data_IF_823965737095
#
_entry.id   IF_823965737095
#
_cell.length_a   1.000
_cell.length_b   1.000
_cell.length_c   1.000
_cell.angle_alpha   90.00
_cell.angle_beta   90.00
_cell.angle_gamma   90.00
#
_symmetry.space_group_name_H-M   'P 1'
#
loop_
_entity.id
_entity.type
_entity.pdbx_description
1 polymer ?
#
# COMPACT_ATOMS: atom_id res chain seq x y z
N UNK A 1 -9.76 -9.16 -11.96
CA UNK A 1 -11.51 -8.66 -12.09
C UNK A 1 -11.42 -8.68 -13.65
N UNK A 2 -12.25 -9.16 -14.00
CA UNK A 2 -12.77 -9.35 -15.71
C UNK A 2 -13.63 -8.21 -15.86
N UNK A 3 -13.32 -7.11 -16.71
CA UNK A 3 -14.48 -5.74 -16.81
C UNK A 3 -15.91 -6.35 -17.52
N UNK A 4 -16.02 -7.08 -17.55
CA UNK A 4 -17.79 -7.56 -18.15
C UNK A 4 -18.29 -8.49 -17.14
N UNK A 5 -17.81 -8.85 -15.79
CA UNK A 5 -18.17 -9.96 -14.75
C UNK A 5 -19.47 -8.59 -14.40
N UNK A 6 -20.59 -8.59 -14.77
CA UNK A 6 -21.12 -8.15 -13.49
C UNK A 6 -21.33 -8.91 -12.08
N UNK A 7 -20.70 -8.57 -11.11
CA UNK A 7 -20.72 -9.25 -9.87
C UNK A 7 -21.90 -8.92 -8.95
N UNK A 8 -22.79 -8.99 -9.81
CA UNK A 8 -23.71 -8.87 -8.37
C UNK A 8 -23.87 -9.83 -7.08
N UNK A 9 -22.92 -9.81 -6.22
CA UNK A 9 -22.25 -10.28 -5.25
C UNK A 9 -23.11 -9.92 -3.82
N UNK A 10 -23.52 -11.34 -3.46
CA UNK A 10 -24.20 -10.68 -2.36
C UNK A 10 -23.45 -10.61 -0.94
N UNK A 11 -23.74 -10.17 0.32
CA UNK A 11 -23.48 -9.79 1.17
C UNK A 11 -23.72 -10.22 2.66
N UNK A 12 -23.26 -11.55 3.44
CA UNK A 12 -24.17 -12.05 4.27
C UNK A 12 -23.29 -11.03 6.08
N UNK A 13 -22.47 -10.95 5.84
CA UNK A 13 -21.77 -10.40 7.37
C UNK A 13 -20.89 -8.93 6.16
N UNK A 14 -20.98 -7.75 6.92
CA UNK A 14 -19.74 -6.54 6.97
C UNK A 14 -19.42 -6.40 8.59
N UNK A 15 -18.07 -5.84 8.47
CA UNK A 15 -17.60 -5.64 9.53
C UNK A 15 -16.47 -4.46 8.99
N UNK A 16 -17.04 -3.11 9.91
CA UNK A 16 -16.01 -1.95 9.59
C UNK A 16 -14.82 -2.00 10.57
N UNK A 17 -13.62 -1.87 9.94
CA UNK A 17 -12.46 -1.12 11.13
C UNK A 17 -12.05 0.01 10.98
N UNK A 18 -11.46 0.70 11.35
CA UNK A 18 -10.39 1.86 11.57
C UNK A 18 -9.03 1.80 10.95
N UNK A 19 -8.71 2.37 10.41
CA UNK A 19 -7.46 2.14 10.00
C UNK A 19 -6.26 3.23 10.11
N UNK A 20 -5.33 2.44 11.17
CA UNK A 20 -4.21 3.50 11.67
C UNK A 20 -2.81 4.01 10.31
N UNK A 21 -3.27 5.58 10.73
CA UNK A 21 -2.36 6.35 9.49
C UNK A 21 -0.57 5.18 9.19
N UNK A 22 -0.49 4.36 10.22
CA UNK A 22 1.06 3.86 10.01
C UNK A 22 1.00 2.63 9.23
N UNK A 23 -0.75 2.07 8.90
CA UNK A 23 -0.60 0.88 8.72
C UNK A 23 0.18 -0.01 7.43
N UNK A 24 0.66 -1.22 7.20
CA UNK A 24 0.98 -1.77 6.22
C UNK A 24 -0.13 -2.91 5.33
N UNK A 25 0.27 -2.58 3.54
CA UNK A 25 -0.62 -4.21 3.45
C UNK A 25 -0.02 -5.02 4.10
N UNK A 26 0.75 -5.53 4.07
CA UNK A 26 0.83 -6.87 5.18
C UNK A 26 0.32 -7.10 6.26
N UNK A 27 -0.11 -5.68 6.92
CA UNK A 27 -0.15 -5.67 8.40
C UNK A 27 -2.03 -5.97 8.19
N UNK A 28 -2.61 -4.72 7.13
CA UNK A 28 -3.62 -4.96 6.57
C UNK A 28 -4.46 -6.35 6.57
N UNK A 29 -3.91 -7.28 5.57
CA UNK A 29 -3.78 -8.68 5.02
C UNK A 29 -3.96 -9.65 6.20
N UNK A 30 -3.16 -9.42 6.75
CA UNK A 30 -2.93 -10.43 8.20
C UNK A 30 -4.33 -9.73 9.24
N UNK A 31 -5.12 -8.49 9.36
CA UNK A 31 -5.94 -8.26 10.20
C UNK A 31 -7.05 -8.59 9.49
N UNK A 32 -7.31 -8.28 8.27
CA UNK A 32 -8.58 -8.91 7.32
C UNK A 32 -8.76 -10.06 7.48
N UNK A 33 -7.54 -10.57 6.70
CA UNK A 33 -7.78 -12.58 7.04
C UNK A 33 -7.85 -13.20 8.56
N UNK A 34 -7.52 -12.59 9.54
CA UNK A 34 -8.14 -12.73 10.84
C UNK A 34 -9.58 -13.00 11.18
N UNK A 35 -9.95 -11.08 10.58
CA UNK A 35 -11.54 -10.86 11.00
C UNK A 35 -11.90 -11.86 9.63
N UNK A 36 -11.77 -11.93 8.85
CA UNK A 36 -12.71 -12.30 8.07
C UNK A 36 -13.41 -14.16 8.52
N UNK A 37 -11.98 -14.36 8.89
CA UNK A 37 -11.90 -16.10 9.57
C UNK A 37 -13.02 -15.92 10.68
N UNK A 38 -12.72 -15.16 11.58
CA UNK A 38 -13.64 -15.14 12.95
C UNK A 38 -14.83 -14.88 12.17
N UNK A 39 -15.01 -13.92 11.30
CA UNK A 39 -16.61 -13.34 11.18
C UNK A 39 -16.99 -14.99 10.32
N UNK A 40 -16.67 -15.56 9.66
CA UNK A 40 -16.92 -17.04 9.11
C UNK A 40 -17.27 -17.87 9.93
N UNK A 41 -16.82 -18.33 10.82
CA UNK A 41 -16.75 -18.86 12.13
C UNK A 41 -17.94 -19.08 12.91
N UNK A 42 -18.32 -17.82 13.20
CA UNK A 42 -19.86 -17.19 14.09
C UNK A 42 -20.56 -17.52 13.56
N UNK A 43 -20.66 -17.25 12.11
CA UNK A 43 -21.75 -17.39 11.31
C UNK A 43 -22.12 -18.14 10.57
N UNK A 44 -21.11 -19.46 10.16
CA UNK A 44 -21.48 -20.18 9.33
C UNK A 44 -22.47 -21.00 9.70
N UNK A 45 -23.08 -22.04 10.90
CA UNK A 45 -24.30 -22.35 11.14
C UNK A 45 -25.15 -21.79 10.66
N UNK A 46 -25.35 -20.35 11.03
CA UNK A 46 -26.73 -19.49 10.84
C UNK A 46 -26.81 -19.37 9.53
N UNK A 47 -25.55 -19.08 8.94
CA UNK A 47 -25.62 -19.02 6.87
C UNK A 47 -26.02 -20.44 6.47
N UNK A 48 -25.77 -21.78 6.97
CA UNK A 48 -25.74 -23.10 6.08
C UNK A 48 -27.51 -23.54 6.57
N UNK A 49 -27.74 -22.89 7.67
CA UNK A 49 -29.53 -23.16 8.28
C UNK A 49 -30.16 -22.13 7.75
N UNK A 50 -30.01 -21.39 6.99
CA UNK A 50 -30.70 -20.30 6.13
C UNK A 50 -31.08 -19.02 7.05
N UNK A 51 -30.49 -19.36 8.38
CA UNK A 51 -30.92 -18.41 9.27
C UNK A 51 -30.66 -16.67 9.41
N UNK A 52 -29.49 -16.89 8.44
CA UNK A 52 -28.81 -15.49 7.65
C UNK A 52 -28.84 -15.27 6.51
N UNK A 53 -29.68 -14.41 5.61
CA UNK A 53 -29.90 -14.38 4.76
C UNK A 53 -29.04 -13.58 3.98
N UNK A 54 -28.16 -13.53 2.58
CA UNK A 54 -27.80 -12.07 2.04
C UNK A 54 -28.31 -11.12 1.59
N UNK A 55 -27.56 -9.98 1.75
CA UNK A 55 -28.32 -8.83 1.19
C UNK A 55 -27.38 -8.46 0.05
N UNK A 56 -28.70 -8.01 -0.97
CA UNK A 56 -27.45 -7.59 -2.24
C UNK A 56 -26.69 -6.41 -2.10
N UNK A 57 -25.67 -6.21 -2.80
CA UNK A 57 -25.12 -5.15 -2.78
C UNK A 57 -25.50 -3.46 -3.33
N UNK A 58 -25.29 -2.44 -3.25
CA UNK A 58 -25.84 -1.11 -3.58
C UNK A 58 -24.85 -0.88 -5.01
N UNK A 59 -25.28 -0.59 -5.88
CA UNK A 59 -24.73 -0.74 -7.57
C UNK A 59 -24.59 0.63 -7.51
N UNK A 60 -24.69 1.72 -6.60
CA UNK A 60 -24.70 2.75 -7.02
C UNK A 60 -23.36 3.65 -6.04
N UNK A 61 -23.21 2.99 -5.39
CA UNK A 61 -22.40 2.99 -4.66
C UNK A 61 -20.90 2.23 -4.77
N UNK A 62 -21.20 1.36 -6.01
CA UNK A 62 -20.00 0.78 -6.55
C UNK A 62 -18.96 1.47 -6.66
N UNK A 63 -17.52 1.01 -6.36
CA UNK A 63 -16.18 1.85 -6.06
C UNK A 63 -15.36 0.37 -7.68
N UNK A 64 -14.92 1.24 -8.49
CA UNK A 64 -14.04 0.38 -9.27
C UNK A 64 -12.72 0.74 -9.27
N UNK A 65 -11.84 -0.46 -8.82
CA UNK A 65 -10.44 -0.68 -8.84
C UNK A 65 -9.49 -1.08 -9.96
N UNK A 66 -9.04 -0.42 -10.38
CA UNK A 66 -7.75 -1.03 -11.64
C UNK A 66 -7.20 -2.33 -10.93
N UNK A 67 -6.32 -2.78 -11.68
CA UNK A 67 -5.43 -3.59 -11.67
C UNK A 67 -4.23 -2.94 -11.60
N UNK A 68 -3.12 -3.26 -10.25
CA UNK A 68 -1.93 -2.52 -10.16
C UNK A 68 -0.83 -3.17 -10.89
N UNK A 69 -0.16 -2.17 -11.60
CA UNK A 69 0.66 -2.28 -12.37
C UNK A 69 1.95 -1.66 -12.00
N UNK A 70 3.27 -2.29 -12.89
CA UNK A 70 4.52 -2.02 -12.32
C UNK A 70 4.67 -0.38 -12.63
N UNK A 71 3.94 0.09 -13.32
CA UNK A 71 4.12 1.67 -13.62
C UNK A 71 3.79 2.26 -12.29
N UNK A 72 2.85 1.66 -12.08
CA UNK A 72 1.98 2.69 -10.85
C UNK A 72 2.87 2.63 -9.36
N UNK A 73 4.07 1.53 -9.25
CA UNK A 73 4.87 1.54 -8.66
C UNK A 73 6.16 2.71 -8.52
N UNK A 74 5.80 3.87 -9.47
CA UNK A 74 7.09 4.91 -9.72
C UNK A 74 6.55 6.23 -8.96
N UNK A 75 7.45 6.86 -8.05
CA UNK A 75 6.99 7.89 -7.09
C UNK A 75 7.48 9.28 -8.19
N UNK A 76 6.13 10.29 -8.76
CA UNK A 76 6.76 11.52 -9.42
C UNK A 76 6.55 11.78 -8.23
N UNK A 77 7.75 12.80 -7.61
CA UNK A 77 7.67 14.06 -6.72
C UNK A 77 7.34 15.59 -7.29
N UNK A 78 7.17 15.61 -8.33
CA UNK A 78 6.54 16.58 -9.31
C UNK A 78 5.04 16.76 -9.23
N UNK A 79 4.29 15.76 -9.29
CA UNK A 79 2.89 15.24 -9.11
C UNK A 79 2.30 15.09 -7.83
N UNK A 80 3.20 14.03 -7.01
CA UNK A 80 2.85 13.81 -5.45
C UNK A 80 3.65 14.53 -4.63
N UNK A 81 2.44 14.60 -3.10
CA UNK A 81 3.05 14.79 -1.95
C UNK A 81 4.35 14.04 -1.28
N UNK A 82 5.27 14.32 -0.29
CA UNK A 82 5.59 13.67 0.14
C UNK A 82 4.90 12.37 0.95
N UNK A 83 3.47 13.04 1.71
CA UNK A 83 2.36 12.13 2.10
C UNK A 83 2.20 11.16 1.06
N UNK A 84 1.63 11.30 -0.11
CA UNK A 84 1.32 10.05 -0.82
C UNK A 84 2.08 8.86 -1.24
N UNK A 85 3.37 9.87 -1.34
CA UNK A 85 4.46 8.94 -1.61
C UNK A 85 4.81 7.96 -0.35
N UNK A 86 4.81 8.31 0.95
CA UNK A 86 5.05 7.61 2.10
C UNK A 86 3.62 6.71 2.31
N UNK A 87 2.48 6.70 1.97
CA UNK A 87 1.56 6.40 1.27
C UNK A 87 1.62 5.12 0.87
N UNK A 88 2.05 5.00 -0.57
CA UNK A 88 2.23 4.64 -1.50
C UNK A 88 3.21 3.56 -1.14
N UNK A 89 4.38 3.81 -0.71
CA UNK A 89 5.05 2.86 0.05
C UNK A 89 4.41 1.56 1.05
N UNK A 90 3.81 2.34 1.73
CA UNK A 90 3.07 1.42 3.26
C UNK A 90 2.21 0.42 1.84
N UNK A 91 1.55 1.25 1.41
CA UNK A 91 0.61 0.17 0.42
C UNK A 91 0.74 -0.56 -0.66
N UNK A 92 2.24 -0.26 -1.27
CA UNK A 92 2.59 -1.31 -2.05
C UNK A 92 3.91 -2.30 -1.76
N UNK A 93 4.04 -2.00 -0.55
CA UNK A 93 4.99 -2.74 0.21
C UNK A 93 5.25 -4.39 -0.51
N UNK A 94 3.66 -5.15 -0.60
CA UNK A 94 4.06 -5.95 -1.22
C UNK A 94 3.93 -6.43 -2.49
N UNK A 95 3.43 -6.22 -3.36
CA UNK A 95 3.34 -5.26 -5.04
C UNK A 95 2.66 -3.91 -5.26
N UNK A 96 3.07 -3.35 -6.18
CA UNK A 96 4.33 -3.64 -7.22
C UNK A 96 5.70 -3.49 -6.31
N UNK A 97 5.63 -2.71 -5.55
CA UNK A 97 6.39 -2.01 -4.49
C UNK A 97 7.21 -0.76 -5.27
N UNK A 98 7.27 0.20 -4.15
CA UNK A 98 7.15 1.22 -4.73
C UNK A 98 8.78 2.13 -5.23
N UNK A 99 8.98 2.39 -6.01
CA UNK A 99 10.37 2.73 -6.58
C UNK A 99 10.50 4.36 -7.18
N UNK A 100 11.39 4.62 -6.92
CA UNK A 100 12.08 6.10 -7.32
C UNK A 100 13.62 5.94 -8.41
N UNK A 101 14.31 7.08 -8.85
CA UNK A 101 15.43 6.71 -9.13
C UNK A 101 16.08 8.03 -8.35
N UNK A 102 17.32 7.78 -8.07
CA UNK A 102 18.18 8.37 -6.94
C UNK A 102 19.46 8.05 -7.75
N UNK A 103 20.23 9.63 -8.21
CA UNK A 103 20.97 9.50 -8.63
C UNK A 103 21.43 8.36 -9.99
N UNK A 104 20.95 8.19 -10.61
CA UNK A 104 20.42 7.42 -12.15
C UNK A 104 20.24 5.79 -11.58
N UNK A 105 20.08 5.52 -10.11
CA UNK A 105 19.73 4.48 -9.84
C UNK A 105 18.26 3.96 -9.58
N UNK A 106 17.20 3.49 -10.22
CA UNK A 106 16.39 2.69 -9.88
C UNK A 106 16.28 1.63 -8.57
N UNK A 107 15.40 2.44 -7.33
CA UNK A 107 15.38 2.18 -6.15
C UNK A 107 14.02 1.42 -5.53
N UNK A 108 14.77 0.34 -4.92
CA UNK A 108 12.99 -0.14 -4.31
C UNK A 108 12.94 0.79 -3.06
N UNK A 109 11.53 1.37 -2.23
CA UNK A 109 11.83 2.44 -1.16
C UNK A 109 11.04 1.24 -0.54
N UNK A 110 11.68 0.76 0.54
CA UNK A 110 10.99 -0.35 1.34
C UNK A 110 10.62 0.56 2.92
N UNK A 111 11.05 1.85 3.01
CA UNK A 111 10.66 2.81 4.78
C UNK A 111 10.97 3.89 4.27
N UNK A 112 10.42 4.81 4.68
CA UNK A 112 10.59 6.12 4.90
C UNK A 112 9.73 7.07 5.67
N UNK A 113 10.15 8.16 5.32
CA UNK A 113 9.11 9.06 6.72
C UNK A 113 9.10 10.42 5.81
N UNK A 114 8.06 11.10 6.40
CA UNK A 114 8.05 13.00 5.91
C UNK A 114 8.36 13.86 6.68
N UNK A 115 9.44 14.42 6.29
CA UNK A 115 9.93 15.42 7.09
C UNK A 115 10.05 16.86 6.50
N UNK A 116 9.80 17.71 6.86
CA UNK A 116 9.92 19.22 6.80
C UNK A 116 11.28 19.94 6.35
N UNK A 117 12.13 19.43 6.74
CA UNK A 117 13.82 19.89 6.29
C UNK A 117 14.22 18.34 6.05
N UNK A 118 15.51 19.17 4.48
CA UNK A 118 16.64 18.26 4.27
C UNK A 118 17.34 18.08 5.52
N UNK A 119 18.07 17.19 5.25
CA UNK A 119 19.07 16.18 6.17
C UNK A 119 19.99 15.68 6.02
N UNK A 120 19.24 14.79 4.97
CA UNK A 120 20.39 13.94 4.20
C UNK A 120 20.50 13.79 2.64
N UNK A 121 21.73 13.57 1.62
CA UNK A 121 21.05 13.05 0.75
C UNK A 121 20.20 12.43 -0.24
N UNK A 122 19.68 11.50 0.65
CA UNK A 122 18.11 10.58 0.50
C UNK A 122 16.88 11.12 0.86
N UNK A 123 16.94 12.68 1.34
CA UNK A 123 15.53 13.64 1.55
C UNK A 123 15.54 13.99 0.32
N UNK A 124 14.28 13.03 -0.30
CA UNK A 124 13.51 14.05 -1.37
C UNK A 124 12.55 14.76 -1.72
N UNK A 125 12.81 15.79 -1.96
CA UNK A 125 11.50 16.99 -2.26
C UNK A 125 10.36 16.76 -2.82
N UNK A 126 9.32 16.89 -2.49
CA UNK A 126 8.09 16.51 -3.41
C UNK A 126 7.58 18.00 -3.65
N UNK A 127 6.12 17.93 -4.59
CA UNK A 127 5.55 19.10 -4.58
C UNK A 127 5.20 20.09 -3.52
N UNK A 128 4.81 20.04 -2.65
CA UNK A 128 4.33 20.52 -1.29
C UNK A 128 5.32 20.71 -0.51
N UNK A 129 6.71 21.00 -0.94
CA UNK A 129 7.70 20.92 -0.47
C UNK A 129 8.71 20.45 0.98
N UNK A 130 8.11 19.45 1.25
CA UNK A 130 7.90 18.73 1.96
C UNK A 130 8.96 17.15 1.38
N UNK A 131 9.90 16.32 2.68
CA UNK A 131 10.66 15.67 2.05
C UNK A 131 10.58 14.49 2.40
N UNK A 132 11.10 13.62 1.44
CA UNK A 132 10.62 12.06 1.34
C UNK A 132 12.32 11.45 2.06
N UNK A 133 12.03 11.36 3.55
CA UNK A 133 13.48 10.45 3.82
C UNK A 133 13.30 9.54 3.78
N UNK A 134 14.52 8.50 3.12
CA UNK A 134 14.35 7.29 3.04
C UNK A 134 15.16 6.30 3.70
N UNK A 135 14.70 5.40 4.37
CA UNK A 135 14.94 4.80 5.72
C UNK A 135 15.76 3.50 5.04
N UNK A 136 15.02 2.58 4.27
CA UNK A 136 15.68 1.39 3.83
C UNK A 136 15.25 1.67 2.64
N UNK A 137 16.44 0.72 1.32
CA UNK A 137 15.47 0.42 0.31
C UNK A 137 16.50 -0.61 -0.38
N UNK A 138 16.02 -0.92 -1.63
CA UNK A 138 17.28 -1.97 -2.25
C UNK A 138 17.39 -1.73 -3.66
N UNK A 139 18.37 -1.61 -3.45
CA UNK A 139 19.01 -1.51 -4.91
C UNK A 139 18.79 -1.86 -6.18
N UNK A 140 19.28 -1.94 -7.00
CA UNK A 140 19.17 -3.03 -8.21
C UNK A 140 19.88 -4.28 -8.54
N UNK A 141 21.02 -4.49 -7.39
CA UNK A 141 21.64 -5.35 -7.08
C UNK A 141 20.18 -6.73 -6.16
N UNK A 142 19.26 -5.94 -5.78
CA UNK A 142 18.23 -6.80 -5.16
C UNK A 142 18.86 -6.36 -3.30
N UNK A 143 19.78 -6.23 -3.39
CA UNK A 143 20.64 -6.28 -1.75
C UNK A 143 19.51 -5.20 -1.00
N UNK A 144 18.90 -5.29 0.34
CA UNK A 144 18.25 -4.41 0.85
C UNK A 144 19.09 -3.84 2.15
N UNK A 145 18.98 -2.54 2.35
CA UNK A 145 20.39 -1.75 3.20
C UNK A 145 19.31 -0.46 3.62
N UNK A 146 19.82 -0.09 4.51
CA UNK A 146 19.56 1.27 5.72
C UNK A 146 20.22 2.36 4.24
N UNK A 147 19.89 3.57 4.83
CA UNK A 147 20.04 4.88 4.20
C UNK A 147 21.82 5.05 3.97
N UNK A 148 22.24 4.57 5.45
CA UNK A 148 23.88 4.86 5.73
C UNK A 148 24.62 4.30 4.33
N UNK A 149 24.33 3.12 4.65
CA UNK A 149 24.82 2.26 3.50
C UNK A 149 25.21 2.39 2.26
N UNK A 150 23.86 2.79 1.64
CA UNK A 150 23.53 3.22 0.24
C UNK A 150 24.08 4.40 -0.08
N UNK A 151 24.17 5.61 0.97
CA UNK A 151 25.33 7.16 0.54
C UNK A 151 26.34 6.58 0.52
N UNK A 152 26.91 5.66 1.63
CA UNK A 152 28.31 5.21 1.59
C UNK A 152 28.85 4.45 0.21
N UNK A 153 28.37 3.63 -0.13
CA UNK A 153 28.41 2.97 -0.80
C UNK A 153 28.03 2.80 -2.68
N UNK A 154 26.85 4.05 -3.11
CA UNK A 154 26.55 4.37 -4.17
C UNK A 154 26.64 5.93 -4.45
N UNK A 155 26.83 6.86 -3.35
CA UNK A 155 26.71 8.46 -3.78
C UNK A 155 27.87 8.76 -3.39
N UNK A 156 29.26 7.92 -3.04
CA UNK A 156 30.62 8.72 -3.18
C UNK A 156 31.33 8.83 -4.21
#
# INVERSE_FOLDING_TARGET
YKKDAKKEGFVYIQEKISLDDTITASQLYTLAGKMGARLLSSHLDAILNQNLLPEPQDEEETVYCQLLSKIDALLNSQTMTAQQAEQQIRAYEIFPKTKIEISGFLCIINEANVVDAKATPLDIEFKDSKYLRIKKLTALSGKQMNADSFINGYLK
#
